data_IF_438048930448
#
_entry.id   IF_438048930448
#
_cell.length_a   1.000
_cell.length_b   1.000
_cell.length_c   1.000
_cell.angle_alpha   90.00
_cell.angle_beta   90.00
_cell.angle_gamma   90.00
#
_symmetry.space_group_name_H-M   'P 1'
#
loop_
_entity.id
_entity.type
_entity.pdbx_description
1 polymer ?
#
# COMPACT_ATOMS: atom_id res chain seq x y z
N UNK A 1 11.48 2.96 21.31
CA UNK A 1 10.65 2.42 19.70
C UNK A 1 9.79 3.60 19.71
N UNK A 2 9.68 4.15 18.28
CA UNK A 2 8.36 4.85 17.73
C UNK A 2 7.35 3.62 17.56
N UNK A 3 5.86 4.52 17.62
CA UNK A 3 4.98 3.15 17.17
C UNK A 3 5.06 2.81 15.55
N UNK A 4 5.74 3.61 14.76
CA UNK A 4 6.05 2.96 13.41
C UNK A 4 7.19 2.01 13.86
N UNK A 5 8.34 1.99 14.07
CA UNK A 5 9.13 1.12 14.87
C UNK A 5 8.90 -0.04 15.05
N UNK A 6 7.72 -0.24 16.31
CA UNK A 6 6.93 -1.34 16.78
C UNK A 6 6.48 -1.99 15.53
N UNK A 7 5.72 -1.26 14.49
CA UNK A 7 4.97 -1.62 13.75
C UNK A 7 5.59 -2.52 12.34
N UNK A 8 7.13 -2.12 12.45
CA UNK A 8 7.99 -2.98 11.07
C UNK A 8 8.44 -3.78 11.88
N UNK A 9 8.65 -3.84 13.34
CA UNK A 9 9.51 -4.76 13.77
C UNK A 9 8.17 -5.93 13.79
N UNK A 10 6.92 -6.01 14.44
CA UNK A 10 6.03 -6.66 14.50
C UNK A 10 5.50 -7.58 13.20
N UNK A 11 5.56 -6.60 12.14
CA UNK A 11 5.62 -7.10 10.42
C UNK A 11 7.13 -8.20 10.19
N UNK A 12 8.18 -7.13 10.26
CA UNK A 12 9.03 -8.51 10.25
C UNK A 12 9.45 -9.58 10.59
N UNK A 13 8.49 -9.87 12.01
CA UNK A 13 8.45 -10.72 12.76
C UNK A 13 7.60 -11.75 12.20
N UNK A 14 6.16 -11.56 11.76
CA UNK A 14 5.33 -11.68 10.83
C UNK A 14 5.70 -12.87 9.66
N UNK A 15 7.06 -11.83 8.88
CA UNK A 15 7.22 -12.66 8.05
C UNK A 15 8.16 -13.33 8.10
N UNK A 16 9.11 -13.71 9.44
CA UNK A 16 10.23 -14.17 9.50
C UNK A 16 9.62 -15.67 10.17
N UNK A 17 8.44 -15.66 10.44
CA UNK A 17 8.16 -17.00 11.76
C UNK A 17 6.37 -17.69 11.50
N UNK A 18 5.88 -16.30 11.26
CA UNK A 18 4.11 -16.14 11.51
C UNK A 18 3.12 -17.75 10.35
N UNK A 19 3.09 -18.68 10.39
CA UNK A 19 2.56 -19.93 9.79
C UNK A 19 1.89 -19.15 8.34
N UNK A 20 0.88 -18.20 8.31
CA UNK A 20 0.18 -17.30 7.74
C UNK A 20 1.52 -16.18 7.09
N UNK A 21 2.78 -16.25 6.79
CA UNK A 21 3.83 -15.48 6.54
C UNK A 21 3.16 -15.59 4.53
N UNK A 22 3.70 -14.55 4.02
CA UNK A 22 3.69 -14.78 2.53
C UNK A 22 4.57 -15.16 2.05
N UNK A 23 5.95 -15.13 2.90
CA UNK A 23 7.08 -15.88 2.42
C UNK A 23 7.14 -17.37 2.08
N UNK A 24 7.70 -17.70 1.18
CA UNK A 24 7.87 -19.10 0.60
C UNK A 24 9.06 -19.70 2.15
N UNK A 25 8.82 -21.14 2.48
CA UNK A 25 9.78 -21.79 3.44
C UNK A 25 11.11 -21.22 3.55
N UNK A 26 11.67 -21.76 2.10
CA UNK A 26 12.73 -21.45 1.68
C UNK A 26 13.59 -19.27 1.94
N UNK A 27 12.63 -19.10 1.58
CA UNK A 27 12.56 -17.45 1.47
C UNK A 27 13.07 -16.84 3.26
N UNK A 28 12.17 -18.09 3.64
CA UNK A 28 12.66 -17.29 5.31
C UNK A 28 13.51 -17.54 6.07
N UNK A 29 14.24 -18.31 5.11
CA UNK A 29 15.60 -19.15 5.81
C UNK A 29 16.85 -17.99 5.54
N UNK A 30 16.67 -17.10 4.50
CA UNK A 30 17.11 -15.53 4.15
C UNK A 30 16.88 -14.53 4.53
N UNK A 31 15.66 -14.24 4.92
CA UNK A 31 14.92 -13.24 5.48
C UNK A 31 15.94 -12.35 6.40
N UNK A 32 15.70 -11.07 6.18
CA UNK A 32 16.52 -10.41 7.18
C UNK A 32 15.73 -8.97 7.27
N UNK A 33 14.31 -8.63 7.30
CA UNK A 33 13.48 -7.84 7.25
C UNK A 33 13.36 -6.97 5.95
N UNK A 34 12.05 -6.80 6.28
CA UNK A 34 11.94 -5.84 5.21
C UNK A 34 12.41 -4.69 4.43
N UNK A 35 12.36 -4.03 4.03
CA UNK A 35 12.66 -2.63 3.09
C UNK A 35 11.86 -1.37 2.89
N UNK A 36 11.91 -0.65 3.65
CA UNK A 36 11.78 0.35 4.49
C UNK A 36 12.23 2.23 4.04
N UNK A 37 11.60 3.09 3.37
CA UNK A 37 12.36 4.44 3.60
C UNK A 37 12.32 4.86 4.81
N UNK A 38 13.13 6.06 5.09
CA UNK A 38 12.78 6.49 6.98
C UNK A 38 11.84 7.14 6.77
N UNK A 39 11.26 7.16 7.87
CA UNK A 39 9.64 7.90 8.36
C UNK A 39 10.37 8.99 7.83
N UNK A 40 8.58 9.82 7.36
CA UNK A 40 8.37 10.91 6.50
C UNK A 40 7.04 11.88 6.67
N UNK A 41 6.84 12.42 8.27
CA UNK A 41 6.29 13.55 8.83
C UNK A 41 5.35 13.93 7.85
N UNK A 42 5.87 14.60 6.54
CA UNK A 42 5.21 15.64 5.73
C UNK A 42 4.34 14.46 4.86
N UNK A 43 4.38 12.89 4.85
CA UNK A 43 3.00 12.42 4.38
C UNK A 43 2.52 11.50 5.40
N UNK A 44 2.30 12.32 6.28
CA UNK A 44 1.43 11.69 7.50
C UNK A 44 -0.01 12.98 7.09
N UNK A 45 -0.65 12.48 6.64
CA UNK A 45 -1.61 13.69 6.18
C UNK A 45 -3.30 13.53 6.81
N UNK A 46 -3.83 14.54 7.23
CA UNK A 46 -5.04 14.21 7.34
C UNK A 46 -6.25 14.84 6.19
N UNK A 47 -6.20 14.29 5.60
CA UNK A 47 -7.15 14.94 3.86
C UNK A 47 -8.75 14.65 4.47
N UNK A 48 -9.13 15.80 3.86
CA UNK A 48 -10.71 15.96 3.39
C UNK A 48 -11.06 15.14 2.19
N UNK A 49 -11.49 14.11 2.35
CA UNK A 49 -12.14 13.23 1.22
C UNK A 49 -13.70 13.96 0.61
N UNK A 50 -13.49 13.89 -0.74
CA UNK A 50 -15.06 14.02 -1.35
C UNK A 50 -15.51 13.06 -1.75
N UNK A 51 -16.41 12.96 -1.06
CA UNK A 51 -17.49 11.60 -1.66
C UNK A 51 -17.54 11.61 -2.92
N UNK A 52 -18.07 10.41 -3.69
CA UNK A 52 -18.48 10.35 -4.79
C UNK A 52 -20.31 10.31 -4.56
N UNK A 53 -20.70 11.17 -5.66
CA UNK A 53 -22.59 11.22 -5.44
C UNK A 53 -22.77 9.99 -5.57
N UNK A 54 -22.39 9.00 -6.18
CA UNK A 54 -22.83 7.72 -7.00
C UNK A 54 -21.71 7.09 -6.42
N UNK A 55 -21.82 5.82 -5.67
CA UNK A 55 -20.82 4.62 -5.11
C UNK A 55 -20.80 3.83 -5.90
N UNK A 56 -20.19 4.62 -7.05
CA UNK A 56 -20.02 3.08 -8.18
C UNK A 56 -19.39 1.46 -7.51
N UNK A 57 -19.83 0.39 -8.02
CA UNK A 57 -19.00 -0.82 -7.76
C UNK A 57 -17.93 -1.04 -9.23
N UNK A 58 -16.80 -0.91 -8.50
CA UNK A 58 -15.52 -1.12 -8.89
C UNK A 58 -14.81 -2.73 -8.86
N UNK A 59 -14.56 -3.43 -10.24
CA UNK A 59 -14.26 -4.79 -10.29
C UNK A 59 -12.48 -4.51 -10.15
N UNK A 60 -12.13 -4.79 -8.99
CA UNK A 60 -10.56 -4.63 -9.44
C UNK A 60 -10.09 -5.57 -9.90
N UNK A 61 -9.17 -5.97 -11.05
CA UNK A 61 -8.51 -7.00 -11.55
C UNK A 61 -7.24 -7.27 -10.29
N UNK A 62 -7.17 -8.85 -10.18
CA UNK A 62 -6.50 -9.41 -9.91
C UNK A 62 -4.91 -9.93 -10.56
N UNK A 63 -3.79 -10.02 -9.91
CA UNK A 63 -2.63 -10.69 -10.39
C UNK A 63 -2.90 -11.96 -11.18
N UNK A 64 -4.39 -12.79 -10.27
CA UNK A 64 -4.14 -14.21 -11.28
C UNK A 64 -5.44 -14.29 -11.65
N UNK A 65 -5.90 -13.03 -12.60
CA UNK A 65 -7.14 -12.84 -13.46
C UNK A 65 -8.44 -12.79 -12.88
N UNK A 66 -8.41 -13.22 -11.57
CA UNK A 66 -9.75 -13.11 -10.87
C UNK A 66 -10.44 -11.14 -10.39
N UNK A 67 -11.42 -11.43 -9.90
CA UNK A 67 -11.69 -10.06 -9.45
C UNK A 67 -11.87 -9.74 -8.18
N UNK A 68 -11.75 -8.53 -7.28
CA UNK A 68 -12.51 -8.36 -5.96
C UNK A 68 -13.60 -6.81 -6.52
N UNK A 69 -14.61 -7.22 -5.52
CA UNK A 69 -15.35 -6.04 -5.67
C UNK A 69 -15.12 -5.18 -4.51
N UNK A 70 -14.87 -3.74 -5.23
CA UNK A 70 -15.13 -2.65 -4.26
C UNK A 70 -16.21 -1.37 -4.74
N UNK A 71 -16.42 -0.25 -3.72
CA UNK A 71 -16.53 0.47 -4.40
C UNK A 71 -15.99 1.56 -3.97
N UNK A 72 -16.06 2.98 -5.08
CA UNK A 72 -15.27 3.93 -5.45
C UNK A 72 -16.20 5.01 -4.30
N UNK A 73 -15.29 5.04 -3.14
CA UNK A 73 -15.99 5.83 -1.88
C UNK A 73 -15.92 7.20 -2.15
N UNK A 74 -14.62 8.00 -2.62
CA UNK A 74 -14.35 9.27 -2.44
C UNK A 74 -12.56 9.79 -3.15
N UNK A 75 -12.44 10.47 -3.54
CA UNK A 75 -11.12 11.09 -3.64
C UNK A 75 -10.68 12.22 -2.93
N UNK A 76 -9.82 12.61 -2.44
CA UNK A 76 -9.04 13.80 -2.17
C UNK A 76 -7.78 14.00 -2.79
N UNK A 77 -7.19 15.46 -2.36
CA UNK A 77 -6.04 16.12 -2.77
C UNK A 77 -5.29 16.01 -1.84
N UNK A 78 -3.49 16.40 -2.40
CA UNK A 78 -2.80 16.64 -1.60
C UNK A 78 -1.67 17.36 -2.28
N UNK A 79 -0.51 17.67 -1.65
CA UNK A 79 0.49 17.97 -2.14
C UNK A 79 1.67 17.43 -1.56
N UNK A 80 2.94 16.94 -2.56
CA UNK A 80 3.95 16.33 -2.03
C UNK A 80 4.97 17.67 -3.09
N UNK A 81 6.54 17.52 -2.91
CA UNK A 81 7.29 18.67 -3.07
C UNK A 81 6.47 19.20 -4.01
N UNK A 82 5.60 20.03 -3.48
CA UNK A 82 5.24 21.33 -4.28
C UNK A 82 4.48 21.00 -5.86
N UNK A 83 4.02 19.77 -5.77
CA UNK A 83 3.50 19.20 -6.85
C UNK A 83 1.59 18.44 -6.41
N UNK A 84 0.69 19.02 -6.74
CA UNK A 84 -0.41 18.25 -6.38
C UNK A 84 -0.75 16.84 -7.00
N UNK A 85 -1.47 16.16 -6.65
CA UNK A 85 -1.64 15.06 -6.52
C UNK A 85 -3.22 14.51 -6.18
N UNK A 86 -3.52 13.55 -6.26
CA UNK A 86 -5.22 13.32 -6.12
C UNK A 86 -5.00 11.57 -6.17
N UNK A 87 -5.95 11.06 -5.14
CA UNK A 87 -5.86 9.36 -4.70
C UNK A 87 -7.63 9.32 -4.60
N UNK A 88 -8.17 7.96 -4.89
CA UNK A 88 -9.23 7.51 -4.64
C UNK A 88 -9.63 6.57 -3.58
N UNK A 89 -10.16 6.82 -2.52
CA UNK A 89 -10.08 5.79 -1.24
C UNK A 89 -11.21 4.44 -2.24
N UNK A 90 -11.07 3.35 -2.14
CA UNK A 90 -12.23 2.29 -2.58
C UNK A 90 -12.75 1.99 -0.94
N UNK A 91 -13.44 0.84 -0.96
CA UNK A 91 -14.27 0.28 -0.04
C UNK A 91 -14.62 -0.77 -0.09
N UNK A 92 -14.42 -1.63 1.10
CA UNK A 92 -15.35 -3.03 1.18
C UNK A 92 -16.01 -3.44 2.31
N UNK A 93 -16.87 -4.40 2.16
CA UNK A 93 -17.44 -4.80 3.47
C UNK A 93 -15.97 -5.10 4.78
N UNK A 94 -14.66 -5.05 4.40
CA UNK A 94 -13.39 -5.14 5.23
C UNK A 94 -13.02 -3.68 5.45
N UNK A 95 -13.45 -2.31 5.21
CA UNK A 95 -12.68 -1.31 5.33
C UNK A 95 -12.07 -0.75 4.57
N UNK A 96 -11.76 0.66 4.09
CA UNK A 96 -11.48 1.17 3.51
C UNK A 96 -9.78 0.72 2.52
N UNK A 97 -9.48 0.98 1.80
CA UNK A 97 -8.15 0.55 0.80
C UNK A 97 -8.13 1.33 -0.20
N UNK A 98 -6.80 1.23 -0.31
CA UNK A 98 -6.00 3.11 -0.82
C UNK A 98 -5.12 2.17 -1.84
N UNK A 99 -5.39 1.74 -3.22
CA UNK A 99 -3.60 1.13 -3.78
C UNK A 99 -3.65 2.06 -4.71
N UNK A 100 -2.59 2.51 -4.61
CA UNK A 100 -1.54 3.31 -5.25
C UNK A 100 -0.31 3.05 -6.07
N UNK A 101 0.04 3.60 -7.21
CA UNK A 101 1.55 3.41 -7.57
C UNK A 101 2.22 5.35 -8.02
N UNK A 102 3.55 5.38 -7.80
CA UNK A 102 3.90 6.48 -7.47
C UNK A 102 5.01 6.44 -8.79
N UNK A 103 5.78 7.46 -8.76
CA UNK A 103 6.48 8.04 -9.94
C UNK A 103 7.74 6.49 -9.88
N UNK A 104 8.16 5.98 -8.34
CA UNK A 104 9.12 5.65 -8.23
C UNK A 104 9.17 4.07 -8.52
N UNK A 105 7.63 3.63 -8.51
CA UNK A 105 7.56 2.26 -9.12
C UNK A 105 8.37 1.42 -10.27
N UNK A 106 9.06 -0.05 -9.42
CA UNK A 106 10.22 -0.25 -10.85
C UNK A 106 11.37 0.19 -10.52
N UNK A 107 12.11 1.11 -9.76
CA UNK A 107 13.40 1.27 -9.28
C UNK A 107 13.39 1.33 -8.08
N UNK A 108 12.36 2.04 -7.00
CA UNK A 108 12.46 2.04 -5.37
C UNK A 108 11.31 1.29 -4.68
N UNK A 109 9.91 1.35 -5.77
CA UNK A 109 8.96 0.59 -5.18
C UNK A 109 8.42 -0.61 -5.92
N UNK A 110 7.45 -1.03 -5.39
CA UNK A 110 7.15 -2.52 -5.94
C UNK A 110 6.53 -2.00 -7.47
N UNK A 111 6.83 -2.64 -8.84
CA UNK A 111 6.14 -2.05 -10.21
C UNK A 111 5.05 -1.94 -10.30
N UNK A 112 4.07 -2.59 -9.35
CA UNK A 112 2.58 -2.79 -9.44
C UNK A 112 1.90 -2.12 -8.53
N UNK A 113 2.53 -1.54 -7.55
CA UNK A 113 2.21 -0.28 -6.54
C UNK A 113 2.01 -1.15 -5.63
N UNK A 114 1.49 -0.06 -4.47
CA UNK A 114 1.63 -0.13 -2.58
C UNK A 114 0.25 -0.09 -2.34
N UNK A 115 0.12 -0.49 -1.41
CA UNK A 115 -1.65 -0.96 -0.53
C UNK A 115 -1.48 0.32 0.62
N UNK A 116 -2.45 1.17 1.33
CA UNK A 116 -2.87 1.86 2.17
C UNK A 116 -4.13 0.98 2.61
N UNK A 117 -4.50 1.19 4.47
CA UNK A 117 -5.66 1.20 4.99
C UNK A 117 -5.54 2.52 5.25
N UNK A 118 -6.38 3.51 4.68
CA UNK A 118 -6.39 4.58 5.47
C UNK A 118 -7.48 4.75 6.55
N UNK A 119 -6.92 5.77 7.60
CA UNK A 119 -7.97 5.30 8.77
C UNK A 119 -9.00 6.43 8.82
N UNK A 120 -10.51 6.44 8.83
CA UNK A 120 -11.91 7.26 9.16
C UNK A 120 -11.65 8.28 10.09
N UNK A 121 -11.65 9.28 9.69
CA UNK A 121 -12.00 10.24 10.71
C UNK A 121 -13.09 11.09 11.01
N UNK A 122 -13.89 12.17 11.74
CA UNK A 122 -14.87 12.63 11.80
C UNK A 122 -14.91 13.79 10.91
N UNK A 123 -16.66 13.49 10.23
CA UNK A 123 -16.15 14.84 8.75
C UNK A 123 -16.09 14.12 7.70
N UNK A 124 -15.76 13.69 7.42
CA UNK A 124 -15.27 12.65 5.90
C UNK A 124 -13.77 13.74 5.63
N UNK A 125 -12.82 13.05 7.17
CA UNK A 125 -11.98 13.34 6.64
C UNK A 125 -10.81 12.09 7.23
N UNK A 126 -9.89 11.58 6.57
CA UNK A 126 -8.88 10.73 7.02
C UNK A 126 -7.76 10.48 6.78
N UNK A 127 -7.24 10.09 7.69
CA UNK A 127 -5.62 10.09 8.29
C UNK A 127 -4.95 8.86 6.81
N UNK A 128 -4.29 9.35 6.63
CA UNK A 128 -3.78 8.66 5.46
C UNK A 128 -2.06 8.61 5.61
N UNK A 129 -1.64 8.01 6.24
CA UNK A 129 -0.19 7.56 6.52
C UNK A 129 0.59 6.74 5.50
N UNK A 130 1.21 7.26 4.86
CA UNK A 130 2.09 6.87 3.53
C UNK A 130 3.56 6.04 4.31
N UNK A 131 3.76 6.02 5.62
CA UNK A 131 5.31 5.59 6.24
C UNK A 131 4.39 4.22 6.72
N UNK A 132 3.16 3.80 6.50
CA UNK A 132 2.33 2.58 6.67
C UNK A 132 2.34 1.82 5.08
N UNK A 133 2.25 2.67 4.05
CA UNK A 133 2.24 1.79 2.99
C UNK A 133 2.93 0.61 2.77
N UNK A 134 2.63 -0.52 2.17
CA UNK A 134 3.06 -1.75 2.06
C UNK A 134 3.17 -2.56 0.65
N UNK A 135 3.84 -3.10 0.35
CA UNK A 135 4.00 -4.19 -0.93
C UNK A 135 2.57 -5.01 -0.63
N UNK A 136 2.06 -5.81 -1.90
CA UNK A 136 0.94 -6.13 -1.70
C UNK A 136 1.50 -8.08 -1.70
N UNK A 137 1.77 -8.99 -1.11
CA UNK A 137 2.05 -10.59 -1.07
C UNK A 137 2.83 -10.81 -2.51
N UNK A 138 2.04 -10.49 -3.47
CA UNK A 138 2.97 -10.84 -4.39
C UNK A 138 3.51 -10.16 -5.34
N UNK A 139 4.86 -9.02 -4.44
CA UNK A 139 5.95 -8.73 -4.39
C UNK A 139 6.62 -9.43 -4.06
N UNK A 140 6.57 -10.61 -3.05
CA UNK A 140 7.05 -11.96 -2.60
C UNK A 140 6.75 -12.99 -3.28
N UNK A 141 6.32 -13.42 -3.02
CA UNK A 141 5.81 -14.54 -3.60
C UNK A 141 4.19 -14.62 -4.79
N UNK A 142 4.59 -14.63 -5.99
CA UNK A 142 3.78 -14.82 -7.40
C UNK A 142 2.27 -15.87 -7.18
N UNK A 143 2.51 -16.65 -6.08
CA UNK A 143 1.21 -17.45 -6.07
C UNK A 143 -0.14 -16.58 -5.64
N UNK A 144 0.18 -15.83 -4.93
CA UNK A 144 -0.56 -14.80 -4.12
C UNK A 144 -1.35 -13.86 -4.98
N UNK A 145 -2.51 -13.85 -5.16
CA UNK A 145 -3.96 -12.95 -6.16
C UNK A 145 -4.07 -11.62 -5.31
N UNK A 146 -3.56 -10.70 -5.73
CA UNK A 146 -3.22 -9.48 -5.37
C UNK A 146 -4.17 -7.97 -6.72
N UNK A 147 -4.87 -7.25 -5.57
CA UNK A 147 -5.36 -6.38 -6.68
C UNK A 147 -4.77 -5.08 -7.21
N UNK A 148 -5.17 -5.35 -8.46
CA UNK A 148 -3.97 -4.42 -9.58
C UNK A 148 -4.09 -2.56 -9.05
N UNK A 149 -3.88 -1.89 -8.98
CA UNK A 149 -3.80 -0.24 -8.65
C UNK A 149 -4.37 -0.04 -9.98
N UNK A 150 -5.37 0.58 -9.45
CA UNK A 150 -6.00 1.28 -10.40
C UNK A 150 -5.20 2.50 -11.36
N UNK A 151 -5.79 3.30 -12.54
CA UNK A 151 -5.00 3.86 -13.18
C UNK A 151 -5.18 5.00 -12.79
N UNK A 152 -6.28 5.58 -12.03
CA UNK A 152 -6.59 6.96 -11.54
C UNK A 152 -5.86 7.05 -10.65
N UNK A 153 -4.90 6.24 -9.75
CA UNK A 153 -4.23 5.87 -8.46
C UNK A 153 -2.61 5.79 -8.85
N UNK A 154 -2.40 6.28 -9.93
CA UNK A 154 -1.17 5.93 -10.51
C UNK A 154 -0.78 8.04 -10.64
N UNK A 155 0.17 7.74 -9.94
CA UNK A 155 1.09 9.58 -9.16
C UNK A 155 2.36 9.43 -10.27
N UNK A 156 2.27 10.54 -10.62
CA UNK A 156 3.56 11.16 -11.06
C UNK A 156 4.29 11.63 -9.94
N UNK A 157 4.16 11.71 -8.68
CA UNK A 157 4.89 12.39 -7.89
C UNK A 157 5.56 11.12 -7.46
N UNK A 158 6.59 11.50 -6.55
CA UNK A 158 7.73 10.00 -5.92
C UNK A 158 6.73 10.39 -4.79
N UNK A 159 6.57 8.63 -4.08
CA UNK A 159 5.69 8.61 -2.68
C UNK A 159 7.00 8.13 -1.38
N UNK A 160 7.90 8.80 -1.19
CA UNK A 160 9.72 8.38 -0.54
C UNK A 160 8.80 8.37 1.11
N UNK A 161 7.94 7.03 1.65
CA UNK A 161 7.49 6.88 2.91
C UNK A 161 6.70 5.28 2.32
N UNK A 162 6.88 4.45 3.35
CA UNK A 162 6.93 2.89 3.59
C UNK A 162 7.37 2.19 3.20
N UNK A 163 7.07 0.89 2.63
CA UNK A 163 7.79 0.07 2.07
C UNK A 163 8.53 0.08 0.83
N UNK A 164 9.80 -0.21 0.32
CA UNK A 164 10.34 0.00 -0.86
C UNK A 164 10.01 -1.65 -1.14
N UNK A 165 10.90 -1.47 -2.48
CA UNK A 165 10.95 -2.90 -2.83
C UNK A 165 11.75 -3.64 -2.71
N UNK A 166 11.29 -4.90 -2.47
CA UNK A 166 11.93 -6.28 -1.56
C UNK A 166 13.50 -5.88 -2.14
N UNK A 167 14.32 -6.56 -0.89
CA UNK A 167 15.59 -6.63 -1.75
C UNK A 167 16.43 -7.88 -0.64
N UNK A 168 17.21 -8.46 -1.49
CA UNK A 168 18.21 -9.35 -0.94
C UNK A 168 18.10 -10.62 -1.79
N UNK A 169 19.22 -11.72 -1.56
CA UNK A 169 19.17 -13.03 -2.05
C UNK A 169 17.97 -13.83 -2.09
N UNK A 170 17.12 -13.65 -0.34
CA UNK A 170 15.42 -14.22 -0.58
C UNK A 170 14.43 -13.99 -1.59
N UNK A 171 15.04 -13.27 -2.24
CA UNK A 171 13.64 -12.49 -3.15
C UNK A 171 13.75 -13.10 -4.51
N UNK A 172 13.21 -14.02 -5.26
CA UNK A 172 13.27 -14.85 -6.10
C UNK A 172 14.08 -15.78 -6.45
N UNK A 173 14.27 -16.69 -5.51
CA UNK A 173 13.93 -18.00 -5.38
C UNK A 173 12.73 -18.66 -5.47
#
# INVERSE_FOLDING_TARGET
MTELEEFRAEKDEFFASHPQSPLTPDQRMGFRGLNYFPENENLRLEVKVEEFPLKEKFEMQTSTGNVQTYERYGRFKFTVDGVEAELTIYQSEHGFFLPFADSLAGNETYPAGRYLEPEPLPGNHFFVDFNLAYNPYCAYNEMWSCPITPAENRLKVAIRAGEKIPQGEWVGI
#
